data_IF_541939641141
#
_entry.id   IF_541939641141
#
_cell.length_a   1.000
_cell.length_b   1.000
_cell.length_c   1.000
_cell.angle_alpha   90.00
_cell.angle_beta   90.00
_cell.angle_gamma   90.00
#
_symmetry.space_group_name_H-M   'P 1'
#
loop_
_entity.id
_entity.type
_entity.pdbx_description
1 polymer ?
#
# COMPACT_ATOMS: atom_id res chain seq x y z
N UNK A 1 21.67 -37.83 14.40
CA UNK A 1 22.18 -35.72 14.43
C UNK A 1 20.56 -35.88 14.43
N UNK A 2 19.83 -34.91 15.41
CA UNK A 2 18.36 -34.06 15.08
C UNK A 2 18.46 -33.20 14.62
N UNK A 3 17.20 -33.11 13.08
CA UNK A 3 17.33 -32.27 12.51
C UNK A 3 16.42 -31.46 12.67
N UNK A 4 17.33 -29.92 13.11
CA UNK A 4 16.13 -28.71 13.71
C UNK A 4 15.10 -28.64 12.93
N UNK A 5 13.71 -28.19 13.79
CA UNK A 5 12.68 -28.13 12.53
C UNK A 5 12.96 -26.82 11.54
N UNK A 6 12.75 -26.78 10.16
CA UNK A 6 12.87 -25.82 9.36
C UNK A 6 11.90 -24.78 9.67
N UNK A 7 12.64 -23.12 9.90
CA UNK A 7 12.12 -22.06 10.11
C UNK A 7 10.58 -21.89 9.14
N UNK A 8 9.50 -21.42 9.63
CA UNK A 8 8.34 -21.27 9.11
C UNK A 8 8.89 -19.74 8.59
N UNK A 9 9.01 -19.73 7.47
CA UNK A 9 9.17 -18.07 7.03
C UNK A 9 7.78 -17.43 7.29
N UNK A 10 7.36 -16.86 8.46
CA UNK A 10 6.54 -16.13 8.35
C UNK A 10 6.84 -15.01 7.05
N UNK A 11 5.68 -14.60 6.42
CA UNK A 11 5.71 -13.77 5.33
C UNK A 11 5.99 -12.36 5.59
N UNK A 12 7.36 -11.70 5.44
CA UNK A 12 7.43 -10.24 5.76
C UNK A 12 6.08 -9.37 5.64
N UNK A 13 6.51 -8.45 7.13
CA UNK A 13 4.40 -8.02 7.44
C UNK A 13 5.33 -6.77 6.95
N UNK A 14 4.48 -6.28 5.19
CA UNK A 14 4.64 -5.20 4.20
C UNK A 14 3.14 -4.43 4.98
N UNK A 15 3.46 -3.03 5.36
CA UNK A 15 2.24 -2.19 5.63
C UNK A 15 2.73 -1.08 4.59
N UNK A 16 3.51 -1.35 4.06
CA UNK A 16 3.64 0.31 3.20
C UNK A 16 4.20 -0.33 1.85
N UNK A 17 3.24 0.40 0.96
CA UNK A 17 4.30 0.38 -0.55
C UNK A 17 4.91 1.56 -0.74
N UNK A 18 6.16 1.02 -1.70
CA UNK A 18 7.36 1.85 -2.14
C UNK A 18 7.14 1.77 -3.62
N UNK A 19 7.39 3.59 -4.27
CA UNK A 19 7.83 2.65 -6.13
C UNK A 19 7.98 4.69 -6.16
N UNK A 20 9.36 4.80 -6.80
CA UNK A 20 9.77 6.00 -7.42
C UNK A 20 9.94 6.64 -6.07
N UNK A 21 9.99 6.88 -5.14
CA UNK A 21 10.19 7.84 -3.85
C UNK A 21 8.99 8.24 -3.97
N UNK A 22 7.82 7.89 -3.55
CA UNK A 22 6.18 7.65 -3.31
C UNK A 22 6.48 6.02 -2.44
N UNK A 23 5.68 6.46 -1.05
CA UNK A 23 5.63 5.80 -0.26
C UNK A 23 3.84 5.70 0.43
N UNK A 24 3.29 4.97 0.07
CA UNK A 24 1.66 4.44 0.39
C UNK A 24 1.71 3.38 1.57
N UNK A 25 0.58 4.21 2.64
CA UNK A 25 0.05 3.02 3.51
C UNK A 25 -1.79 3.27 3.32
N UNK A 26 -2.33 2.06 3.59
CA UNK A 26 -3.77 2.36 4.10
C UNK A 26 -3.89 1.81 5.52
N UNK A 27 -4.23 2.72 5.89
CA UNK A 27 -4.90 2.95 7.88
C UNK A 27 -6.14 2.43 7.84
N UNK A 28 -6.25 2.05 9.14
CA UNK A 28 -7.73 1.64 9.16
C UNK A 28 -8.28 2.83 9.93
N UNK A 29 -9.06 2.79 10.62
CA UNK A 29 -9.98 3.90 11.30
C UNK A 29 -9.36 4.54 12.33
N UNK A 30 -8.37 3.98 12.90
CA UNK A 30 -7.82 4.18 14.18
C UNK A 30 -6.41 5.20 13.64
N UNK A 31 -5.85 4.86 12.63
CA UNK A 31 -4.96 5.80 11.83
C UNK A 31 -3.63 4.69 11.79
N UNK A 32 -3.81 3.36 12.45
CA UNK A 32 -2.84 2.00 12.27
C UNK A 32 -3.00 1.99 11.13
N UNK A 33 -1.64 1.16 10.33
CA UNK A 33 -1.01 0.72 9.10
C UNK A 33 -1.74 -0.71 9.06
N UNK A 34 -2.43 -0.53 7.99
CA UNK A 34 -3.10 -2.60 7.60
C UNK A 34 -2.09 -3.73 7.32
N UNK A 35 -2.25 -4.63 7.50
CA UNK A 35 -0.97 -5.14 7.08
C UNK A 35 -1.42 -5.97 5.52
N UNK A 36 -0.60 -5.60 5.01
CA UNK A 36 -0.67 -6.01 3.24
C UNK A 36 -0.48 -7.77 3.16
N UNK A 37 -1.61 -8.65 2.72
CA UNK A 37 -1.05 -10.25 2.70
C UNK A 37 -0.73 -10.95 1.02
N UNK A 38 -0.06 -9.45 0.30
CA UNK A 38 0.71 -9.81 -0.82
C UNK A 38 1.03 -8.44 -1.77
N UNK A 39 1.87 -8.32 -2.34
CA UNK A 39 2.51 -7.29 -3.16
C UNK A 39 2.67 -7.72 -4.31
N UNK A 40 2.31 -7.17 -5.43
CA UNK A 40 2.76 -7.23 -7.03
C UNK A 40 3.54 -5.26 -7.23
N UNK A 41 4.84 -5.84 -8.04
CA UNK A 41 5.88 -4.75 -8.22
C UNK A 41 6.24 -4.93 -9.81
N UNK A 42 4.98 -4.23 -10.58
CA UNK A 42 5.42 -3.46 -12.14
C UNK A 42 5.93 -2.65 -12.05
N UNK A 43 7.14 -2.33 -13.11
CA UNK A 43 8.11 -1.12 -13.56
C UNK A 43 7.88 -0.08 -12.75
N UNK A 44 6.43 0.78 -13.50
CA UNK A 44 6.05 1.56 -12.66
C UNK A 44 4.40 2.18 -12.19
N UNK A 45 4.36 0.56 -11.24
CA UNK A 45 2.97 0.26 -10.59
C UNK A 45 3.43 -0.95 -9.43
N UNK A 46 2.95 -0.79 -8.06
CA UNK A 46 3.21 -1.13 -7.12
C UNK A 46 1.62 -1.44 -6.54
N UNK A 47 1.20 -2.36 -6.82
CA UNK A 47 -0.07 -3.41 -5.78
C UNK A 47 -0.06 -4.01 -4.55
N UNK A 48 -0.83 -3.14 -3.57
CA UNK A 48 -0.83 -4.16 -2.23
C UNK A 48 -2.52 -4.99 -2.14
N UNK A 49 -2.05 -6.12 -1.40
CA UNK A 49 -3.40 -6.80 -0.91
C UNK A 49 -4.17 -6.69 0.51
N UNK A 50 -5.28 -6.43 0.59
CA UNK A 50 -5.72 -6.50 2.04
C UNK A 50 -7.05 -7.39 2.24
N UNK A 51 -7.06 -7.59 3.40
CA UNK A 51 -8.65 -8.09 3.88
C UNK A 51 -8.84 -6.69 4.65
N UNK A 52 -10.48 -7.02 3.95
CA UNK A 52 -11.16 -5.92 4.36
C UNK A 52 -12.99 -6.26 4.88
N UNK A 53 -13.75 -5.68 6.13
CA UNK A 53 -14.82 -6.44 6.09
C UNK A 53 -15.65 -5.11 5.44
N UNK A 54 -17.20 -5.50 4.84
CA UNK A 54 -17.86 -4.88 4.59
C UNK A 54 -18.13 -3.72 5.64
N UNK A 55 -18.62 -2.54 5.29
CA UNK A 55 -18.65 -0.97 5.74
C UNK A 55 -17.55 -0.18 6.71
N UNK A 56 -15.83 -0.80 6.74
CA UNK A 56 -15.08 -0.99 7.10
C UNK A 56 -14.37 0.25 6.83
N UNK A 57 -13.55 0.97 7.42
CA UNK A 57 -13.49 2.45 6.73
C UNK A 57 -11.99 2.39 6.95
N UNK A 58 -11.36 3.01 5.90
CA UNK A 58 -10.19 3.31 5.41
C UNK A 58 -9.66 4.81 5.48
N UNK A 59 -8.05 4.96 5.61
CA UNK A 59 -7.70 6.19 5.26
C UNK A 59 -6.26 5.99 4.26
N UNK A 60 -6.00 6.41 3.54
CA UNK A 60 -4.52 6.19 2.49
C UNK A 60 -3.79 7.51 2.76
N UNK A 61 -2.41 6.92 2.92
CA UNK A 61 -1.31 8.05 3.73
C UNK A 61 -0.68 8.01 2.14
N UNK A 62 -0.53 9.08 1.74
CA UNK A 62 0.71 8.91 0.51
C UNK A 62 1.72 9.73 1.25
N UNK A 63 3.18 9.43 1.20
CA UNK A 63 4.56 10.70 1.40
C UNK A 63 5.19 10.63 0.20
N UNK A 64 5.44 11.51 -0.22
CA UNK A 64 6.12 11.91 -1.97
C UNK A 64 7.65 12.54 -1.10
N UNK A 65 8.52 11.68 -1.71
CA UNK A 65 9.53 12.22 -1.18
C UNK A 65 10.33 13.41 -2.77
N UNK A 66 9.83 13.06 -3.92
CA UNK A 66 9.92 13.80 -5.20
C UNK A 66 8.30 14.57 -5.79
N UNK A 67 8.56 15.52 -5.53
CA UNK A 67 7.68 16.49 -5.98
C UNK A 67 7.16 16.70 -7.19
N UNK A 68 8.25 16.21 -8.03
CA UNK A 68 8.21 16.88 -9.45
C UNK A 68 7.11 15.97 -10.16
N UNK A 69 6.51 14.47 -9.87
CA UNK A 69 6.04 13.67 -10.60
C UNK A 69 4.67 13.76 -10.16
N UNK A 70 3.82 12.88 -11.17
CA UNK A 70 2.42 12.61 -10.82
C UNK A 70 2.65 11.44 -10.48
N UNK A 71 1.76 11.35 -8.86
CA UNK A 71 1.60 9.96 -8.40
C UNK A 71 -0.23 9.71 -8.60
N UNK A 72 -0.40 8.61 -8.11
CA UNK A 72 -2.01 8.42 -8.74
C UNK A 72 -2.08 7.01 -7.72
N UNK A 73 -3.01 7.09 -6.38
CA UNK A 73 -3.49 6.11 -5.83
C UNK A 73 -4.87 5.26 -6.36
N UNK A 74 -5.25 4.30 -6.61
CA UNK A 74 -6.19 3.82 -7.08
C UNK A 74 -6.68 2.64 -5.76
N UNK A 75 -7.58 2.72 -5.83
CA UNK A 75 -8.91 1.38 -4.54
C UNK A 75 -9.08 0.97 -5.67
N UNK A 76 -9.69 -0.31 -5.39
CA UNK A 76 -10.22 -1.24 -5.99
C UNK A 76 -10.60 -2.74 -5.73
N UNK A 77 -11.71 -2.98 -5.61
CA UNK A 77 -12.22 -4.51 -4.99
C UNK A 77 -12.75 -5.74 -5.81
N UNK A 78 -12.25 -6.84 -5.83
CA UNK A 78 -11.86 -7.73 -6.82
C UNK A 78 -11.78 -7.63 -8.13
N UNK A 79 -11.21 -6.58 -8.01
CA UNK A 79 -10.43 -6.00 -9.69
C UNK A 79 -11.10 -4.45 -10.44
N UNK A 80 -12.25 -3.98 -9.32
CA UNK A 80 -13.07 -3.94 -10.31
C UNK A 80 -12.87 -2.35 -9.06
N UNK A 81 -12.43 -1.17 -10.22
CA UNK A 81 -11.80 -0.23 -9.40
C UNK A 81 -12.95 0.59 -9.24
N UNK A 82 -12.89 1.59 -7.65
CA UNK A 82 -13.95 2.12 -6.75
C UNK A 82 -13.65 3.38 -7.06
N UNK A 83 -12.40 3.88 -6.82
CA UNK A 83 -11.80 5.54 -6.68
C UNK A 83 -10.22 5.45 -6.72
N UNK A 84 -9.99 6.69 -7.51
CA UNK A 84 -8.79 7.08 -7.51
C UNK A 84 -8.50 8.61 -6.86
N UNK A 85 -6.91 8.94 -6.32
CA UNK A 85 -6.79 9.85 -6.01
C UNK A 85 -5.28 9.97 -6.98
N UNK A 86 -5.36 11.44 -7.72
CA UNK A 86 -4.07 11.79 -8.31
C UNK A 86 -3.37 13.03 -7.25
N UNK A 87 -1.85 12.92 -7.09
CA UNK A 87 -1.66 13.99 -6.59
C UNK A 87 -0.24 14.59 -7.78
N UNK A 88 -0.86 15.65 -7.85
CA UNK A 88 -0.33 16.23 -9.27
C UNK A 88 1.34 17.31 -8.38
N UNK A 89 1.87 18.02 -8.57
CA UNK A 89 2.86 19.04 -8.50
C UNK A 89 2.27 19.81 -8.06
N UNK A 90 1.44 20.46 -8.34
CA UNK A 90 0.44 21.57 -7.77
C UNK A 90 -0.22 21.73 -6.67
N UNK A 91 -0.58 20.56 -6.81
CA UNK A 91 -1.58 20.01 -5.44
C UNK A 91 -0.99 19.68 -3.64
N UNK A 92 0.45 19.90 -4.00
CA UNK A 92 1.33 19.76 -2.88
C UNK A 92 1.54 20.95 -2.16
N UNK A 93 1.11 21.25 -0.57
CA UNK A 93 1.55 22.49 0.13
C UNK A 93 2.88 22.91 -0.11
N UNK A 94 3.00 23.86 -0.40
CA UNK A 94 4.47 24.39 -0.62
C UNK A 94 5.19 24.84 0.55
#
# INVERSE_FOLDING_TARGET
>A
MSAAPSGSSAPAVFDMLRSDGLTAQLLDRTGTPMRFYGIKEEEHLVTAYVEATEGEQFSVKLDCAVQSHNYSARLGLGGQHFKSQSCQPHCWPS
#
